data_IF_548031949579
#
_entry.id   IF_548031949579
#
_cell.length_a   1.000
_cell.length_b   1.000
_cell.length_c   1.000
_cell.angle_alpha   90.00
_cell.angle_beta   90.00
_cell.angle_gamma   90.00
#
_symmetry.space_group_name_H-M   'P 1'
#
loop_
_entity.id
_entity.type
_entity.pdbx_description
1 polymer ?
#
# COMPACT_ATOMS: atom_id res chain seq x y z
N UNK A 1 -4.84 -37.59 3.83
CA UNK A 1 -5.50 -36.64 3.26
C UNK A 1 -4.75 -34.95 3.93
N UNK A 2 -3.49 -35.26 4.35
CA UNK A 2 -2.92 -33.99 5.24
C UNK A 2 -1.58 -33.19 4.68
N UNK A 3 -1.55 -33.60 2.88
CA UNK A 3 -0.71 -32.58 2.34
C UNK A 3 -1.19 -31.56 1.25
N UNK A 4 -2.29 -31.68 0.97
CA UNK A 4 -3.11 -30.61 0.19
C UNK A 4 -3.99 -29.24 0.77
N UNK A 5 -4.10 -29.40 2.12
CA UNK A 5 -4.09 -28.00 2.51
C UNK A 5 -3.15 -27.09 3.26
N UNK A 6 -2.05 -28.29 3.47
CA UNK A 6 -0.78 -26.90 3.23
C UNK A 6 -0.44 -26.50 2.21
N UNK A 7 -0.38 -27.35 0.71
CA UNK A 7 0.34 -26.67 -0.24
C UNK A 7 -0.82 -25.37 -0.95
N UNK A 8 -2.16 -25.15 -0.36
CA UNK A 8 -3.20 -24.26 -0.39
C UNK A 8 -2.61 -22.95 0.26
N UNK A 9 -2.70 -23.38 1.31
CA UNK A 9 -2.45 -22.48 2.49
C UNK A 9 -1.18 -21.58 1.68
N UNK A 10 0.02 -22.31 1.34
CA UNK A 10 1.22 -21.69 0.96
C UNK A 10 1.10 -20.65 -0.36
N UNK A 11 0.38 -21.43 -0.85
CA UNK A 11 -0.43 -20.59 -2.30
C UNK A 11 -1.03 -19.12 -2.31
N UNK A 12 -1.84 -19.47 -1.48
CA UNK A 12 -2.54 -18.01 -0.79
C UNK A 12 -1.59 -17.06 0.14
N UNK A 13 -0.83 -17.48 0.64
CA UNK A 13 0.11 -16.95 1.04
C UNK A 13 1.19 -15.85 -0.12
N UNK A 14 1.30 -17.10 -0.68
CA UNK A 14 2.18 -16.10 -1.92
C UNK A 14 1.14 -14.87 -2.68
N UNK A 15 0.18 -15.49 -3.26
CA UNK A 15 -0.69 -14.69 -3.51
C UNK A 15 -1.02 -13.28 -3.19
N UNK A 16 -1.27 -13.62 -1.65
CA UNK A 16 -1.41 -11.92 -0.66
C UNK A 16 -0.15 -11.22 -0.92
N UNK A 17 1.28 -11.63 -1.17
CA UNK A 17 2.50 -11.21 -0.83
C UNK A 17 2.95 -10.61 -2.37
N UNK A 18 2.03 -11.05 -3.20
CA UNK A 18 2.47 -10.16 -5.04
C UNK A 18 1.34 -8.78 -4.79
N UNK A 19 -0.15 -9.33 -4.23
CA UNK A 19 -0.86 -8.09 -4.51
C UNK A 19 -0.64 -7.02 -3.78
N UNK A 20 0.18 -7.31 -2.67
CA UNK A 20 0.59 -6.38 -1.73
C UNK A 20 1.36 -5.37 -2.48
N UNK A 21 2.47 -6.15 -3.42
CA UNK A 21 2.93 -5.12 -3.58
C UNK A 21 2.75 -4.40 -5.09
N UNK A 22 1.73 -4.64 -5.72
CA UNK A 22 1.16 -4.23 -6.87
C UNK A 22 0.67 -3.25 -6.40
N UNK A 23 -0.21 -3.38 -4.94
CA UNK A 23 -0.65 -2.09 -4.31
C UNK A 23 0.01 -1.11 -3.83
N UNK A 24 1.39 -1.42 -3.10
CA UNK A 24 2.03 -0.65 -3.18
C UNK A 24 2.39 -0.04 -4.33
N UNK A 25 2.74 -0.41 -4.96
CA UNK A 25 3.40 0.41 -6.67
C UNK A 25 2.34 1.48 -6.86
N UNK A 26 0.66 0.78 -6.84
CA UNK A 26 0.08 1.81 -7.02
C UNK A 26 -0.15 3.28 -5.95
N UNK A 27 -0.36 3.09 -5.12
CA UNK A 27 -0.38 4.02 -3.45
C UNK A 27 0.63 4.60 -4.06
N UNK A 28 1.85 4.63 -4.12
CA UNK A 28 3.26 5.28 -4.65
C UNK A 28 3.20 6.40 -5.73
N UNK A 29 2.72 5.56 -6.48
CA UNK A 29 2.14 6.17 -8.01
C UNK A 29 1.10 7.46 -8.22
N UNK A 30 0.28 7.00 -6.84
CA UNK A 30 -1.01 7.88 -6.88
C UNK A 30 -0.59 8.85 -5.93
N UNK A 31 0.27 8.96 -5.11
CA UNK A 31 0.51 10.13 -3.82
C UNK A 31 1.71 10.67 -4.86
N UNK A 32 2.38 10.28 -5.38
CA UNK A 32 3.48 11.26 -6.35
C UNK A 32 2.40 12.02 -7.46
N UNK A 33 1.48 11.36 -7.75
CA UNK A 33 0.73 12.30 -8.85
C UNK A 33 0.06 12.94 -8.31
N UNK A 34 -0.69 13.08 -7.16
CA UNK A 34 -1.32 13.99 -6.52
C UNK A 34 -0.07 15.40 -6.11
N UNK A 35 1.28 14.95 -5.69
CA UNK A 35 2.06 15.93 -5.16
C UNK A 35 2.66 16.63 -6.47
N UNK A 36 2.47 16.23 -7.10
CA UNK A 36 2.44 17.38 -9.02
C UNK A 36 1.58 17.87 -9.02
N UNK A 37 0.49 17.44 -8.62
CA UNK A 37 -0.94 18.38 -9.17
C UNK A 37 -0.79 19.72 -7.66
N UNK A 38 0.27 20.12 -7.61
CA UNK A 38 0.26 21.66 -6.74
C UNK A 38 -0.74 22.29 -6.74
N UNK A 39 -1.30 22.87 -5.15
CA UNK A 39 -2.83 23.47 -5.14
C UNK A 39 -4.16 22.22 -5.17
N UNK A 40 -3.97 21.13 -5.31
CA UNK A 40 -4.99 20.20 -5.66
C UNK A 40 -5.30 19.43 -4.11
N UNK A 41 -5.87 19.48 -3.18
CA UNK A 41 -6.52 18.05 -2.16
C UNK A 41 -7.52 17.58 -2.36
N UNK A 42 -7.11 16.28 -2.02
CA UNK A 42 -8.49 14.75 -2.31
C UNK A 42 -9.10 14.99 -1.01
N UNK A 43 -9.78 14.04 -0.94
CA UNK A 43 -10.86 13.33 0.25
C UNK A 43 -9.60 13.58 1.62
N UNK A 44 -10.93 13.98 2.23
CA UNK A 44 -9.82 13.70 3.77
C UNK A 44 -9.23 12.28 4.11
N UNK A 45 -9.95 11.46 4.12
CA UNK A 45 -9.53 9.95 4.12
C UNK A 45 -8.13 9.57 3.06
N UNK A 46 -8.31 10.30 2.03
CA UNK A 46 -6.93 10.05 0.69
C UNK A 46 -5.88 10.59 1.13
N UNK A 47 -5.92 12.39 1.83
CA UNK A 47 -5.37 13.06 2.72
C UNK A 47 -4.19 11.94 3.50
N UNK A 48 -5.21 11.45 4.43
CA UNK A 48 -4.66 10.67 5.72
C UNK A 48 -3.47 9.55 5.04
N UNK A 49 -4.12 8.82 3.74
CA UNK A 49 -2.97 8.00 3.19
C UNK A 49 -2.19 8.51 2.82
N UNK A 50 -1.93 9.44 2.42
CA UNK A 50 -1.13 10.32 1.46
C UNK A 50 -0.01 10.68 2.79
N UNK A 51 -0.44 11.37 4.05
CA UNK A 51 0.29 11.58 4.72
C UNK A 51 1.13 10.55 5.60
N UNK A 52 0.25 9.38 5.50
CA UNK A 52 1.15 8.24 6.33
C UNK A 52 2.13 7.34 5.61
N UNK A 53 1.84 7.80 3.77
CA UNK A 53 2.55 7.17 2.88
C UNK A 53 3.94 7.92 3.04
N UNK A 54 3.63 9.63 3.14
CA UNK A 54 4.89 10.52 3.52
C UNK A 54 5.69 10.64 4.55
N UNK A 55 5.59 9.85 5.82
CA UNK A 55 5.76 9.91 6.84
C UNK A 55 7.00 8.64 6.68
N UNK A 56 6.54 8.12 6.05
CA UNK A 56 7.78 6.52 5.64
C UNK A 56 8.35 6.68 4.44
N UNK A 57 8.29 7.32 3.08
CA UNK A 57 8.28 7.35 1.76
C UNK A 57 8.22 8.86 1.38
N UNK A 58 9.75 9.37 1.33
CA UNK A 58 9.75 10.71 0.92
C UNK A 58 9.14 10.95 -0.87
N UNK A 59 8.94 11.96 -1.10
CA UNK A 59 8.63 12.35 -2.34
C UNK A 59 9.82 11.77 -3.11
N UNK A 60 9.53 11.76 -4.31
CA UNK A 60 10.48 11.22 -5.57
C UNK A 60 10.69 12.27 -6.10
N UNK A 61 11.49 12.81 -5.75
CA UNK A 61 12.56 14.17 -6.81
C UNK A 61 13.44 14.16 -7.88
N UNK A 62 14.46 12.66 -7.30
CA UNK A 62 15.44 12.40 -7.54
C UNK A 62 15.46 10.81 -8.16
N UNK A 63 16.10 10.28 -8.83
CA UNK A 63 16.18 8.82 -9.17
C UNK A 63 17.32 8.25 -7.98
N UNK A 64 16.48 7.26 -7.39
CA UNK A 64 16.74 6.37 -5.91
C UNK A 64 16.54 4.99 -6.59
N UNK A 65 16.99 4.13 -5.70
CA UNK A 65 16.47 2.63 -5.41
C UNK A 65 14.94 2.75 -5.23
N UNK A 66 14.48 2.12 -6.03
CA UNK A 66 12.73 2.06 -5.63
C UNK A 66 12.22 1.03 -4.75
N UNK A 67 13.33 0.13 -4.98
CA UNK A 67 12.73 -1.31 -3.71
C UNK A 67 12.64 -0.82 -2.32
N UNK A 68 13.02 -0.07 -1.80
CA UNK A 68 13.51 0.25 -0.70
C UNK A 68 12.05 0.54 -0.10
N UNK A 69 11.36 1.80 -1.23
CA UNK A 69 10.05 2.46 -1.37
C UNK A 69 8.68 1.45 -1.01
N UNK A 70 8.99 0.47 -2.27
CA UNK A 70 8.10 -0.46 -1.95
C UNK A 70 7.76 -1.28 -0.89
N UNK A 71 9.39 -1.62 -0.28
CA UNK A 71 8.96 -2.35 0.34
C UNK A 71 8.48 -1.87 1.74
N UNK A 72 8.36 -0.70 1.86
CA UNK A 72 8.16 0.31 2.89
C UNK A 72 6.41 0.41 2.86
N UNK A 73 6.37 0.53 1.59
CA UNK A 73 4.99 1.11 1.17
C UNK A 73 3.75 -0.40 1.85
N UNK A 74 4.63 -1.44 0.78
CA UNK A 74 4.04 -3.00 1.53
C UNK A 74 4.21 -3.23 2.86
N UNK A 75 5.18 -2.84 3.87
CA UNK A 75 4.97 -3.11 5.30
C UNK A 75 3.47 -2.19 5.95
N UNK A 76 3.33 -1.15 5.37
CA UNK A 76 1.98 -0.28 5.58
C UNK A 76 0.67 -0.72 5.18
N UNK A 77 1.01 -1.18 4.15
CA UNK A 77 -0.53 -2.32 3.90
C UNK A 77 -0.59 -3.95 4.41
N UNK A 78 0.38 -4.33 4.66
CA UNK A 78 0.50 -5.78 5.55
C UNK A 78 0.02 -5.39 6.98
N UNK A 79 0.25 -3.89 7.95
CA UNK A 79 0.02 -3.77 9.03
C UNK A 79 -1.44 -2.77 9.15
N UNK A 80 -2.00 -3.38 8.35
CA UNK A 80 -3.50 -2.56 7.31
C UNK A 80 -3.74 -1.14 7.91
N UNK A 81 -2.72 -0.16 8.08
CA UNK A 81 -3.18 0.86 8.59
C UNK A 81 -4.20 1.73 7.61
N UNK A 82 -4.44 1.54 6.24
CA UNK A 82 -5.09 1.75 5.91
C UNK A 82 -6.56 1.84 6.03
N UNK A 83 -7.30 0.46 6.62
CA UNK A 83 -8.32 -0.63 6.39
C UNK A 83 -8.73 0.65 7.78
N UNK A 84 -8.10 1.08 8.78
CA UNK A 84 -9.14 2.42 9.57
C UNK A 84 -9.54 3.42 8.80
N UNK A 85 -9.14 3.90 7.87
CA UNK A 85 -9.76 4.60 6.52
C UNK A 85 -11.46 4.20 5.83
N UNK A 86 -11.37 3.19 5.98
CA UNK A 86 -12.50 2.60 5.43
C UNK A 86 -13.96 2.27 6.55
N UNK A 87 -15.27 2.36 6.26
CA UNK A 87 -16.06 2.01 7.27
C UNK A 87 -16.33 0.79 7.44
N UNK A 88 -16.34 0.89 8.72
CA UNK A 88 -16.35 -0.59 9.72
C UNK A 88 -17.69 -1.61 9.00
N UNK A 89 -18.58 -1.20 8.50
CA UNK A 89 -19.54 -2.01 7.78
C UNK A 89 -19.13 -2.65 6.86
N UNK A 90 -18.11 -2.19 5.98
CA UNK A 90 -17.64 -2.73 4.46
C UNK A 90 -16.77 -3.80 4.25
N UNK A 91 -16.43 -4.43 5.58
CA UNK A 91 -15.52 -5.57 5.21
C UNK A 91 -16.54 -6.76 6.42
N UNK A 92 -16.62 -7.80 5.71
CA UNK A 92 -17.15 -8.85 6.86
C UNK A 92 -16.59 -9.40 7.96
#
# INVERSE_FOLDING_TARGET
MSRWHRQRAVACGKWRINVRGILAVEWLAACQGLDLRKGLQTTAGLEQARHLLREHVAYYDKDRFFAPDIEAASQLLAAGHLTALIPATLLP
#
